data_IF_716947545987
#
_entry.id   IF_716947545987
#
_cell.length_a   1.000
_cell.length_b   1.000
_cell.length_c   1.000
_cell.angle_alpha   90.00
_cell.angle_beta   90.00
_cell.angle_gamma   90.00
#
_symmetry.space_group_name_H-M   'P 1'
#
loop_
_entity.id
_entity.type
_entity.pdbx_description
1 polymer ?
#
# COMPACT_ATOMS: atom_id res chain seq x y z
N UNK A 1 5.97 19.15 -1.27
CA UNK A 1 4.92 17.96 -0.76
C UNK A 1 5.71 16.78 -1.59
N UNK A 2 6.45 15.88 -0.42
CA UNK A 2 6.85 14.83 -1.16
C UNK A 2 5.82 13.73 -0.86
N UNK A 3 5.37 12.60 -2.00
CA UNK A 3 4.92 11.29 -1.56
C UNK A 3 5.97 10.83 -0.52
N UNK A 4 5.48 9.82 0.75
CA UNK A 4 6.24 9.13 1.14
C UNK A 4 5.22 7.66 0.80
N UNK A 5 6.02 6.46 0.23
CA UNK A 5 5.46 5.01 0.49
C UNK A 5 6.30 4.67 1.55
N UNK A 6 6.91 4.54 2.32
CA UNK A 6 7.12 4.23 4.27
C UNK A 6 6.00 3.15 4.85
N UNK A 7 4.79 3.78 4.35
CA UNK A 7 3.58 3.25 5.00
C UNK A 7 3.37 1.68 3.78
N UNK A 8 3.26 1.61 2.92
CA UNK A 8 2.89 0.00 2.39
C UNK A 8 4.03 -0.95 2.60
N UNK A 9 5.82 -0.19 2.89
CA UNK A 9 6.59 -1.40 3.50
C UNK A 9 6.27 -1.66 4.71
N UNK A 10 5.82 -1.03 5.33
CA UNK A 10 5.73 -1.63 6.77
C UNK A 10 3.87 -2.42 6.51
N UNK A 11 3.23 -2.06 5.63
CA UNK A 11 2.21 -2.71 5.70
C UNK A 11 2.88 -4.26 4.93
N UNK A 12 3.34 -4.42 4.29
CA UNK A 12 3.78 -5.52 3.67
C UNK A 12 4.55 -6.39 4.75
N UNK A 13 5.43 -5.90 5.53
CA UNK A 13 6.05 -6.74 6.98
C UNK A 13 4.95 -7.13 7.62
N UNK A 14 3.94 -6.65 7.92
CA UNK A 14 2.70 -6.83 8.89
C UNK A 14 1.88 -8.00 8.46
N UNK A 15 1.59 -8.09 7.20
CA UNK A 15 1.21 -9.58 6.61
C UNK A 15 2.36 -10.47 6.02
N UNK A 16 3.58 -10.53 6.12
CA UNK A 16 4.37 -11.76 6.00
C UNK A 16 4.42 -11.60 4.46
N UNK A 17 4.50 -10.32 3.64
CA UNK A 17 4.73 -10.62 2.35
C UNK A 17 6.35 -9.87 1.57
N UNK A 18 6.82 -10.72 0.85
CA UNK A 18 8.26 -9.69 0.27
C UNK A 18 7.65 -9.08 -1.02
N UNK A 19 8.51 -7.95 -1.72
CA UNK A 19 8.53 -7.15 -2.84
C UNK A 19 7.95 -8.10 -3.93
N UNK A 20 8.78 -9.30 -3.77
CA UNK A 20 8.28 -10.36 -4.74
C UNK A 20 7.10 -10.64 -4.37
N UNK A 21 6.23 -11.10 -3.77
CA UNK A 21 4.90 -11.33 -3.74
C UNK A 21 3.72 -10.49 -4.20
N UNK A 22 4.30 -8.87 -3.37
CA UNK A 22 3.15 -7.63 -4.26
C UNK A 22 3.51 -7.79 -5.43
N UNK A 23 4.47 -8.53 -5.94
CA UNK A 23 4.54 -7.91 -7.96
C UNK A 23 3.85 -9.24 -8.09
N UNK A 24 4.25 -10.60 -7.88
CA UNK A 24 3.24 -11.48 -8.30
C UNK A 24 1.82 -11.33 -8.31
N UNK A 25 1.20 -10.77 -7.14
CA UNK A 25 -0.42 -9.96 -6.71
C UNK A 25 -0.58 -8.85 -7.75
N UNK A 26 -0.08 -7.72 -7.87
CA UNK A 26 -0.22 -7.12 -8.44
C UNK A 26 -0.10 -6.83 -10.06
N UNK A 27 1.01 -7.53 -10.66
CA UNK A 27 1.02 -7.58 -11.84
C UNK A 27 2.26 -6.71 -12.62
N UNK A 28 2.55 -5.64 -11.37
CA UNK A 28 3.58 -4.32 -11.64
C UNK A 28 4.83 -4.90 -12.02
N UNK A 29 5.16 -3.85 -13.37
CA UNK A 29 6.44 -3.61 -13.39
C UNK A 29 7.16 -3.53 -12.68
N UNK A 30 8.84 -3.67 -13.09
CA UNK A 30 9.98 -4.02 -12.18
C UNK A 30 10.26 -2.26 -12.00
N UNK A 31 10.14 -1.29 -13.17
CA UNK A 31 9.88 -0.07 -13.39
C UNK A 31 9.48 0.80 -12.54
N UNK A 32 7.79 0.27 -12.17
CA UNK A 32 7.24 0.32 -11.50
C UNK A 32 7.10 0.12 -10.00
N UNK A 33 8.02 -0.61 -9.49
CA UNK A 33 8.85 -1.13 -8.37
C UNK A 33 9.89 -0.55 -7.81
N UNK A 34 10.63 0.33 -8.65
CA UNK A 34 11.55 1.08 -8.53
C UNK A 34 10.91 2.56 -8.02
N UNK A 35 9.92 3.07 -8.88
CA UNK A 35 9.31 4.68 -8.71
C UNK A 35 8.66 4.01 -7.20
N UNK A 36 8.11 3.19 -6.90
CA UNK A 36 7.41 3.09 -5.56
C UNK A 36 8.86 3.11 -4.27
N UNK A 37 9.84 2.47 -4.33
CA UNK A 37 11.09 2.57 -3.56
C UNK A 37 11.73 4.15 -4.02
N UNK A 38 11.47 4.75 -4.89
CA UNK A 38 12.30 5.79 -5.00
C UNK A 38 11.41 7.30 -4.14
N UNK A 39 10.41 6.75 -3.96
CA UNK A 39 9.22 7.76 -3.52
C UNK A 39 8.58 8.19 -4.98
N UNK A 40 8.87 8.51 -5.60
CA UNK A 40 8.64 8.89 -6.78
C UNK A 40 6.43 8.91 -7.24
N UNK A 41 6.39 9.54 -7.99
CA UNK A 41 4.38 9.32 -8.53
C UNK A 41 4.65 8.66 -9.11
N UNK A 42 3.36 7.42 -8.86
CA UNK A 42 3.05 6.68 -9.78
C UNK A 42 1.87 6.93 -10.48
N UNK A 43 1.39 5.98 -11.32
CA UNK A 43 0.08 6.24 -11.87
C UNK A 43 -1.26 5.86 -11.13
N UNK A 44 -2.31 5.92 -10.72
CA UNK A 44 -3.53 6.24 -9.80
C UNK A 44 -3.86 4.76 -10.20
N UNK A 45 -3.74 3.97 -11.63
CA UNK A 45 -3.90 2.42 -11.88
C UNK A 45 -3.00 1.54 -11.48
N UNK A 46 -1.76 1.97 -10.69
CA UNK A 46 -0.95 1.29 -10.20
C UNK A 46 -1.40 0.97 -8.65
N UNK A 47 -1.65 2.09 -8.10
CA UNK A 47 -2.32 2.27 -6.55
C UNK A 47 -3.69 1.21 -6.76
N UNK A 48 -4.13 1.36 -7.49
CA UNK A 48 -5.47 0.44 -7.31
C UNK A 48 -5.27 -1.13 -7.14
N UNK A 49 -4.47 -1.31 -8.14
CA UNK A 49 -3.76 -2.85 -8.47
C UNK A 49 -3.19 -3.20 -7.23
N UNK A 50 -2.41 -2.42 -6.45
CA UNK A 50 -2.00 -2.33 -4.85
C UNK A 50 -3.03 -2.88 -3.92
N UNK A 51 -3.63 -1.61 -3.98
CA UNK A 51 -4.47 -1.57 -2.77
C UNK A 51 -5.69 -2.94 -2.97
N UNK A 52 -5.93 -3.00 -4.36
CA UNK A 52 -7.05 -4.70 -4.53
C UNK A 52 -5.93 -5.48 -3.71
N UNK A 53 -5.17 -5.84 -4.63
CA UNK A 53 -4.22 -6.74 -3.76
C UNK A 53 -3.98 -7.07 -2.16
N UNK A 54 -3.76 -5.50 -2.01
CA UNK A 54 -3.62 -5.75 -0.26
C UNK A 54 -5.17 -5.42 0.53
N UNK A 55 -5.80 -6.00 -0.12
CA UNK A 55 -7.01 -5.34 0.62
C UNK A 55 -6.93 -4.19 1.32
N UNK A 56 -6.50 -2.69 1.45
CA UNK A 56 -6.22 -1.71 1.73
C UNK A 56 -6.48 -0.07 0.39
N UNK A 57 -6.72 1.16 1.10
CA UNK A 57 -7.16 2.36 0.78
C UNK A 57 -5.83 2.96 0.23
N UNK A 58 -5.82 4.24 -0.61
CA UNK A 58 -4.58 4.78 -0.58
C UNK A 58 -3.64 4.94 0.03
N UNK A 59 -4.63 6.08 1.06
CA UNK A 59 -4.00 6.49 1.92
C UNK A 59 -3.53 5.89 3.74
N UNK A 60 -3.27 4.35 3.64
CA UNK A 60 -2.74 3.51 4.21
C UNK A 60 -1.27 3.36 3.43
N UNK A 61 -1.00 2.93 2.42
CA UNK A 61 0.50 2.74 1.33
C UNK A 61 1.35 3.77 0.90
N UNK A 62 0.35 5.10 0.83
CA UNK A 62 0.77 6.20 0.54
C UNK A 62 0.82 7.68 1.67
N UNK A 63 1.56 8.59 2.05
CA UNK A 63 1.54 9.83 2.76
C UNK A 63 2.13 11.26 1.87
N UNK A 64 1.24 12.02 1.93
CA UNK A 64 2.12 13.28 1.31
C UNK A 64 2.93 13.99 2.94
N UNK A 65 4.01 14.08 2.92
CA UNK A 65 4.55 14.98 3.70
C UNK A 65 5.51 15.93 3.31
N UNK A 66 5.15 16.95 4.46
CA UNK A 66 5.43 18.24 4.34
C UNK A 66 6.65 17.95 5.00
N UNK A 67 7.91 19.26 4.66
CA UNK A 67 9.24 18.99 5.21
C UNK A 67 9.22 19.55 6.61
N UNK A 68 8.52 19.14 7.21
CA UNK A 68 8.43 19.45 8.55
C UNK A 68 8.37 18.35 9.31
N UNK A 69 9.27 17.39 10.29
CA UNK A 69 9.77 16.88 11.59
C UNK A 69 8.22 15.54 11.44
N UNK A 70 8.84 14.59 11.28
CA UNK A 70 9.04 13.18 12.50
C UNK A 70 8.51 13.41 13.46
N UNK A 71 7.12 12.96 13.81
CA UNK A 71 6.28 12.16 14.94
C UNK A 71 5.23 11.38 14.72
N UNK A 72 5.24 10.18 14.86
CA UNK A 72 4.51 8.68 15.79
C UNK A 72 2.45 9.43 14.84
N UNK A 73 2.16 8.74 14.35
CA UNK A 73 0.81 8.76 13.98
C UNK A 73 0.29 7.13 14.43
N UNK A 74 -0.10 6.67 15.37
CA UNK A 74 -0.85 5.39 15.61
C UNK A 74 -2.58 5.89 14.82
N UNK A 75 -2.53 4.63 14.15
CA UNK A 75 -3.47 4.18 13.85
C UNK A 75 -3.89 2.83 14.34
N UNK A 76 -5.04 2.72 15.29
CA UNK A 76 -5.39 1.63 15.44
C UNK A 76 -7.29 1.74 15.60
N UNK A 77 -7.29 0.52 14.40
CA UNK A 77 -8.87 -0.07 15.05
C UNK A 77 -9.91 0.59 14.25
N UNK A 78 -10.72 -0.21 13.57
CA UNK A 78 -11.88 -0.79 13.95
C UNK A 78 -11.63 -1.61 12.79
N UNK A 79 -11.97 -2.92 12.38
CA UNK A 79 -12.61 -3.67 13.04
C UNK A 79 -13.82 -4.38 12.85
N UNK A 80 -14.73 -4.74 11.64
CA UNK A 80 -15.74 -5.47 11.06
C UNK A 80 -15.47 -6.50 9.69
N UNK A 81 -15.01 -7.58 10.69
CA UNK A 81 -15.96 -8.90 11.16
C UNK A 81 -17.05 -8.41 10.41
N UNK A 82 -17.32 -9.16 9.07
CA UNK A 82 -18.15 -9.93 8.42
C UNK A 82 -17.46 -9.94 7.39
N UNK A 83 -17.13 -11.21 6.70
CA UNK A 83 -18.09 -12.51 6.94
C UNK A 83 -19.34 -12.59 6.48
N UNK A 84 -19.59 -12.51 5.41
CA UNK A 84 -20.64 -13.80 5.00
C UNK A 84 -21.15 -13.55 3.55
N UNK A 85 -20.90 -14.59 2.73
CA UNK A 85 -21.40 -14.84 1.42
C UNK A 85 -21.05 -14.05 0.89
N UNK A 86 -20.36 -14.27 -1.03
CA UNK A 86 -21.08 -15.07 -1.57
C UNK A 86 -19.96 -15.20 -3.04
N UNK A 87 -19.76 -16.61 -3.34
CA UNK A 87 -20.01 -17.98 -4.33
C UNK A 87 -20.98 -17.22 -5.01
N UNK A 88 -20.43 -17.24 -6.47
CA UNK A 88 -21.59 -16.49 -7.40
C UNK A 88 -20.60 -15.09 -8.04
N UNK A 89 -20.44 -14.65 -8.93
CA UNK A 89 -20.16 -15.90 -10.55
C UNK A 89 -18.23 -15.75 -10.42
#
# INVERSE_FOLDING_TARGET
MAVSYKKLWKLLIDKEMMKKDLRAMTGVSTTTMSRLSKDENVSTEILSKICSALNCDVGDIMEFVPDKKRSSKEVREHGSFLSVYCIFD
#
